data_IF_573619852086
#
_entry.id   IF_573619852086
#
_cell.length_a   1.000
_cell.length_b   1.000
_cell.length_c   1.000
_cell.angle_alpha   90.00
_cell.angle_beta   90.00
_cell.angle_gamma   90.00
#
_symmetry.space_group_name_H-M   'P 1'
#
loop_
_entity.id
_entity.type
_entity.pdbx_description
1 polymer ?
#
# COMPACT_ATOMS: atom_id res chain seq x y z
N UNK A 1 -4.80 -13.89 3.89
CA UNK A 1 -4.31 -12.28 3.42
C UNK A 1 -5.18 -12.12 2.48
N UNK A 2 -5.32 -11.05 2.42
CA UNK A 2 -5.26 -10.37 0.94
C UNK A 2 -5.06 -10.78 -0.01
N UNK A 3 -5.77 -10.99 -1.29
CA UNK A 3 -5.64 -11.38 -2.86
C UNK A 3 -6.35 -11.21 -3.99
N UNK A 4 -5.51 -10.41 -4.99
CA UNK A 4 -5.98 -9.98 -6.05
C UNK A 4 -6.80 -10.78 -6.64
N UNK A 5 -7.69 -9.53 -7.06
CA UNK A 5 -8.87 -10.13 -7.62
C UNK A 5 -10.01 -10.22 -6.45
N UNK A 6 -10.25 -10.30 -5.47
CA UNK A 6 -10.88 -10.70 -4.18
C UNK A 6 -12.25 -9.91 -4.55
N UNK A 7 -13.53 -10.33 -4.27
CA UNK A 7 -14.78 -8.98 -4.27
C UNK A 7 -14.74 -8.40 -2.54
N UNK A 8 -15.47 -7.47 -2.62
CA UNK A 8 -15.03 -6.28 -1.55
C UNK A 8 -15.97 -7.35 -0.50
N UNK A 9 -16.92 -7.95 -0.45
CA UNK A 9 -17.43 -9.18 0.58
C UNK A 9 -16.35 -9.48 1.42
N UNK A 10 -15.31 -10.40 0.21
CA UNK A 10 -14.35 -11.08 0.78
C UNK A 10 -13.43 -9.75 1.77
N UNK A 11 -13.16 -8.73 0.71
CA UNK A 11 -12.25 -7.76 1.83
C UNK A 11 -12.77 -7.19 2.71
N UNK A 12 -14.08 -7.39 3.07
CA UNK A 12 -14.67 -6.48 3.97
C UNK A 12 -14.70 -8.10 5.15
N UNK A 13 -14.92 -9.40 5.24
CA UNK A 13 -14.30 -10.20 5.86
C UNK A 13 -12.96 -10.25 6.62
N UNK A 14 -11.95 -9.68 6.06
CA UNK A 14 -10.68 -9.65 6.02
C UNK A 14 -10.14 -8.30 7.21
N UNK A 15 -11.05 -7.59 7.00
CA UNK A 15 -10.95 -6.26 7.78
C UNK A 15 -11.60 -6.51 9.62
N UNK A 16 -12.78 -7.48 9.60
CA UNK A 16 -13.09 -7.57 10.45
C UNK A 16 -14.49 -6.70 10.69
N UNK A 17 -15.47 -7.09 11.80
CA UNK A 17 -16.33 -6.42 12.48
C UNK A 17 -16.22 -4.99 12.60
N UNK A 18 -14.94 -4.52 13.47
CA UNK A 18 -14.73 -2.70 14.06
C UNK A 18 -14.33 -2.51 12.37
N UNK A 19 -13.78 -2.92 11.46
CA UNK A 19 -13.32 -1.90 10.48
C UNK A 19 -14.28 -1.58 9.81
N UNK A 20 -14.87 -0.40 8.87
CA UNK A 20 -15.59 0.09 7.89
C UNK A 20 -14.97 0.75 7.00
N UNK A 21 -15.52 0.20 5.95
CA UNK A 21 -15.00 1.07 4.51
C UNK A 21 -15.64 1.93 4.05
N UNK A 22 -15.37 3.39 3.95
CA UNK A 22 -16.22 3.89 3.59
C UNK A 22 -16.07 4.09 1.83
N UNK A 23 -16.58 4.50 1.04
CA UNK A 23 -16.82 5.01 -0.20
C UNK A 23 -16.88 6.04 -0.67
N UNK A 24 -15.42 6.34 -0.71
CA UNK A 24 -14.90 7.86 -1.32
C UNK A 24 -15.61 8.35 -3.01
N UNK A 25 -15.50 7.21 -3.83
CA UNK A 25 -15.82 7.24 -5.36
C UNK A 25 -15.97 5.96 -6.01
N UNK A 26 -16.36 5.59 -7.07
CA UNK A 26 -16.98 4.51 -7.37
C UNK A 26 -15.39 3.47 -7.14
N UNK A 27 -15.50 2.53 -6.63
CA UNK A 27 -14.56 1.40 -6.22
C UNK A 27 -14.05 1.42 -5.68
N UNK A 28 -13.98 2.61 -4.93
CA UNK A 28 -12.34 3.42 -3.79
C UNK A 28 -13.27 2.96 -2.66
N UNK A 29 -12.91 2.32 -1.64
CA UNK A 29 -13.06 1.96 -0.02
C UNK A 29 -11.29 2.62 0.77
N UNK A 30 -12.17 3.45 1.93
CA UNK A 30 -11.00 3.40 3.00
C UNK A 30 -11.65 3.08 4.15
N UNK A 31 -10.73 2.19 4.70
CA UNK A 31 -10.92 1.55 6.03
C UNK A 31 -10.02 2.40 7.16
N UNK A 32 -10.11 2.82 8.07
CA UNK A 32 -9.41 3.86 9.13
C UNK A 32 -9.31 3.04 10.40
N UNK A 33 -7.75 3.28 10.57
CA UNK A 33 -7.54 2.51 12.60
C UNK A 33 -7.42 1.10 12.31
N UNK A 34 -6.51 0.57 11.19
CA UNK A 34 -6.27 -0.93 10.65
C UNK A 34 -5.00 -1.13 11.54
N UNK A 35 -4.61 -2.01 12.32
CA UNK A 35 -3.41 -2.59 12.93
C UNK A 35 -2.96 -3.49 11.73
N UNK A 36 -1.79 -3.51 11.11
CA UNK A 36 -1.19 -4.47 10.35
C UNK A 36 -0.13 -4.86 10.71
N UNK A 37 -0.34 -5.73 11.83
CA UNK A 37 1.45 -6.78 11.97
C UNK A 37 1.56 -5.64 13.15
N UNK A 38 0.76 -5.61 14.28
CA UNK A 38 0.97 -4.28 15.45
C UNK A 38 1.38 -3.19 15.01
N UNK A 39 1.21 -2.90 13.68
CA UNK A 39 1.87 -1.46 13.40
C UNK A 39 0.40 -0.64 13.61
N UNK A 40 -0.06 0.49 13.70
CA UNK A 40 -1.30 1.49 13.54
C UNK A 40 -1.02 1.81 12.12
N UNK A 41 -2.16 1.65 11.33
CA UNK A 41 -2.25 1.87 10.02
C UNK A 41 -3.35 3.34 9.97
N UNK A 42 -2.98 4.59 9.75
CA UNK A 42 -3.46 5.85 9.79
C UNK A 42 -4.78 5.21 8.96
N UNK A 43 -4.57 5.17 7.86
CA UNK A 43 -5.59 4.85 6.57
C UNK A 43 -5.12 3.67 5.87
N UNK A 44 -6.05 2.52 4.99
CA UNK A 44 -6.17 1.78 4.42
C UNK A 44 -6.82 2.07 2.98
N UNK A 45 -6.62 2.15 1.51
CA UNK A 45 -7.41 2.54 0.44
C UNK A 45 -7.45 1.22 -0.60
N UNK A 46 -8.61 0.85 -0.99
CA UNK A 46 -8.72 -0.13 -1.51
C UNK A 46 -9.74 -0.13 -2.83
N UNK A 47 -8.99 -0.43 -4.17
CA UNK A 47 -9.55 -0.08 -5.28
C UNK A 47 -10.14 -1.48 -5.75
N UNK A 48 -11.74 -1.36 -6.05
CA UNK A 48 -12.18 -2.86 -5.85
C UNK A 48 -12.81 -2.18 -7.20
N UNK A 49 -12.90 -2.95 -8.06
CA UNK A 49 -13.47 -3.81 -9.33
C UNK A 49 -15.09 -4.41 -9.67
N UNK A 50 -15.84 -3.65 -9.58
CA UNK A 50 -17.06 -4.84 -9.42
C UNK A 50 -17.14 -6.00 -10.20
N UNK A 51 -16.26 -6.25 -11.37
CA UNK A 51 -16.14 -7.42 -11.88
C UNK A 51 -14.87 -8.15 -11.64
N UNK A 52 -13.74 -7.00 -11.52
CA UNK A 52 -12.35 -7.70 -11.38
C UNK A 52 -12.04 -8.37 -9.88
N UNK A 53 -12.43 -7.28 -9.14
CA UNK A 53 -12.06 -7.39 -7.52
C UNK A 53 -11.23 -6.51 -7.46
N UNK A 54 -10.46 -6.69 -6.48
CA UNK A 54 -9.44 -6.26 -5.55
C UNK A 54 -8.06 -5.97 -6.58
N UNK A 55 -7.95 -4.54 -6.82
CA UNK A 55 -7.06 -4.33 -7.72
C UNK A 55 -5.75 -3.77 -7.47
N UNK A 56 -5.63 -2.53 -6.11
CA UNK A 56 -4.75 -1.75 -5.73
C UNK A 56 -5.25 -1.92 -3.68
N UNK A 57 -4.27 -1.44 -3.32
CA UNK A 57 -4.21 -1.49 -1.93
C UNK A 57 -2.67 -0.52 -1.60
N UNK A 58 -3.38 0.62 -0.44
CA UNK A 58 -2.25 1.56 -0.33
C UNK A 58 -3.08 1.62 1.40
N UNK A 59 -1.75 1.90 2.08
CA UNK A 59 -1.78 2.04 3.40
C UNK A 59 -0.70 3.54 3.78
N UNK A 60 -1.60 4.09 4.42
CA UNK A 60 -0.72 5.59 4.80
C UNK A 60 -0.35 5.09 6.40
N UNK A 61 0.76 5.24 6.63
CA UNK A 61 1.31 5.44 8.31
C UNK A 61 1.97 6.71 8.70
N UNK A 62 2.21 6.58 10.05
CA UNK A 62 2.55 7.92 10.58
C UNK A 62 4.43 8.05 10.17
N UNK A 63 4.39 8.97 9.81
CA UNK A 63 6.30 9.34 9.44
C UNK A 63 6.94 8.88 10.24
N UNK A 64 7.08 8.61 11.74
CA UNK A 64 7.10 8.29 12.31
C UNK A 64 7.21 6.72 12.95
N UNK A 65 6.78 6.07 11.99
CA UNK A 65 6.94 4.58 12.11
C UNK A 65 7.58 4.65 10.57
N UNK A 66 7.83 4.89 9.71
CA UNK A 66 8.39 4.91 8.56
C UNK A 66 9.54 4.31 8.54
N UNK A 67 10.69 4.32 9.77
CA UNK A 67 11.99 3.42 9.95
C UNK A 67 11.72 1.97 9.74
N UNK A 68 11.06 2.11 10.80
CA UNK A 68 10.24 0.45 11.18
C UNK A 68 9.83 -0.19 10.00
N UNK A 69 8.78 0.65 9.29
CA UNK A 69 8.30 -0.14 8.19
C UNK A 69 9.20 -0.51 6.92
N UNK A 70 10.08 0.15 6.60
CA UNK A 70 10.73 -0.04 6.00
C UNK A 70 11.54 -1.31 5.92
N UNK A 71 12.21 -1.21 7.18
CA UNK A 71 13.11 -2.29 7.66
C UNK A 71 12.29 -3.63 7.66
N UNK A 72 10.87 -2.99 7.69
CA UNK A 72 10.19 -4.67 7.95
C UNK A 72 9.90 -4.87 6.10
N UNK A 73 10.02 -4.31 5.09
CA UNK A 73 10.27 -4.89 3.82
C UNK A 73 11.43 -5.07 3.26
N UNK A 74 12.38 -4.65 4.21
CA UNK A 74 13.72 -4.67 3.97
C UNK A 74 13.77 -6.59 4.23
N UNK A 75 13.27 -6.67 5.27
CA UNK A 75 13.39 -8.13 5.94
C UNK A 75 12.78 -8.99 5.11
N UNK A 76 11.51 -8.84 4.70
CA UNK A 76 10.52 -9.76 3.97
C UNK A 76 11.39 -9.89 3.06
N UNK A 77 11.52 -9.10 1.77
CA UNK A 77 11.70 -8.71 0.47
C UNK A 77 13.00 -8.32 0.06
N UNK A 78 13.86 -8.20 0.93
CA UNK A 78 15.29 -7.83 0.59
C UNK A 78 15.38 -6.53 0.20
N UNK A 79 16.30 -5.85 -0.74
CA UNK A 79 16.74 -4.73 -1.13
C UNK A 79 15.89 -4.44 -1.93
N UNK A 80 15.42 -3.02 -2.05
CA UNK A 80 14.46 -2.38 -3.10
C UNK A 80 15.25 -2.63 -4.38
N UNK A 81 14.47 -2.82 -5.64
CA UNK A 81 14.51 -2.89 -6.95
C UNK A 81 15.48 -1.26 -7.36
N UNK A 82 14.69 -0.39 -6.85
CA UNK A 82 15.67 0.77 -7.00
C UNK A 82 15.21 2.04 -5.91
N UNK A 83 15.59 2.76 -5.81
CA UNK A 83 15.52 4.31 -4.99
C UNK A 83 15.74 5.22 -5.70
N UNK A 84 14.93 6.32 -5.67
CA UNK A 84 15.17 7.56 -6.20
C UNK A 84 14.47 8.79 -5.56
N UNK A 85 15.20 9.62 -5.14
CA UNK A 85 15.07 11.06 -4.53
C UNK A 85 14.57 12.02 -5.60
N UNK A 86 13.04 12.54 -5.40
CA UNK A 86 12.97 13.64 -6.24
C UNK A 86 12.72 14.95 -5.63
N UNK A 87 13.51 16.16 -6.35
CA UNK A 87 13.75 17.30 -5.63
C UNK A 87 13.29 18.04 -6.51
N UNK A 88 11.25 17.88 -6.28
CA UNK A 88 10.61 18.73 -7.08
C UNK A 88 10.00 19.63 -5.91
N UNK A 89 8.41 19.72 -6.59
CA UNK A 89 7.56 20.99 -5.67
C UNK A 89 7.07 20.07 -4.04
N UNK A 90 7.71 18.44 -3.89
CA UNK A 90 7.13 17.92 -3.14
C UNK A 90 8.39 16.68 -2.35
N UNK A 91 9.53 17.23 -2.90
CA UNK A 91 10.78 16.10 -2.16
C UNK A 91 10.15 14.73 -2.01
N UNK A 92 10.05 14.16 -2.61
CA UNK A 92 9.57 12.19 -2.92
C UNK A 92 10.76 11.95 -2.78
N UNK A 93 10.81 11.04 -1.52
CA UNK A 93 11.88 9.79 -1.84
C UNK A 93 10.98 8.41 -1.81
N UNK A 94 11.36 7.26 -2.70
CA UNK A 94 10.33 6.26 -3.55
C UNK A 94 11.43 4.96 -3.15
N UNK A 95 10.83 3.84 -3.23
CA UNK A 95 11.27 2.94 -3.28
C UNK A 95 10.54 1.26 -3.52
N UNK A 96 11.11 0.85 -4.26
CA UNK A 96 9.78 -0.11 -4.81
C UNK A 96 10.96 -1.18 -5.02
N UNK A 97 10.07 -2.78 -4.37
CA UNK A 97 9.86 -3.93 -4.78
C UNK A 97 9.27 -4.38 -5.69
N UNK A 98 9.62 -5.74 -6.46
CA UNK A 98 8.82 -6.42 -7.05
C UNK A 98 9.00 -7.79 -6.61
N UNK A 99 7.94 -8.50 -6.04
CA UNK A 99 8.11 -9.90 -5.53
C UNK A 99 7.78 -11.03 -6.99
N UNK A 100 7.54 -10.80 -7.78
CA UNK A 100 6.74 -11.65 -8.85
C UNK A 100 5.34 -11.34 -8.71
N UNK A 101 4.71 -11.80 -7.71
CA UNK A 101 3.53 -11.38 -7.21
C UNK A 101 2.94 -9.78 -7.70
N UNK A 102 3.29 -9.15 -6.48
CA UNK A 102 2.92 -7.96 -6.04
C UNK A 102 4.40 -6.66 -6.71
N UNK A 103 3.88 -5.49 -7.05
CA UNK A 103 4.31 -4.41 -6.96
C UNK A 103 4.57 -3.74 -5.78
N UNK A 104 5.58 -3.22 -5.31
CA UNK A 104 5.81 -2.29 -3.51
C UNK A 104 6.34 -1.49 -4.24
N UNK A 105 5.44 -0.10 -3.62
CA UNK A 105 5.93 0.97 -3.35
C UNK A 105 6.04 1.77 -2.55
N UNK A 106 6.74 2.46 -1.92
CA UNK A 106 6.69 2.94 -0.32
C UNK A 106 7.29 4.40 -1.23
N UNK A 107 6.75 5.67 -0.38
CA UNK A 107 6.77 6.90 -0.64
C UNK A 107 7.02 7.42 0.58
N UNK A 108 7.98 8.45 0.42
CA UNK A 108 8.02 9.62 1.43
C UNK A 108 7.57 11.00 1.30
N UNK A 109 6.90 11.66 1.64
CA UNK A 109 6.41 12.62 0.94
C UNK A 109 6.64 14.06 1.87
N UNK A 110 6.94 15.13 1.09
CA UNK A 110 7.31 15.91 2.41
C UNK A 110 6.47 17.11 1.02
N UNK A 111 5.82 17.54 1.79
CA UNK A 111 4.76 18.89 0.84
C UNK A 111 4.17 20.04 2.61
N UNK A 112 4.69 21.21 1.98
CA UNK A 112 4.21 22.28 2.98
C UNK A 112 4.50 21.99 4.47
N UNK A 113 5.69 21.69 4.88
CA UNK A 113 5.92 21.20 5.85
C UNK A 113 4.83 19.92 6.47
N UNK A 114 4.10 19.10 5.57
CA UNK A 114 3.72 18.00 6.00
C UNK A 114 3.99 16.74 5.62
N UNK A 115 4.75 15.98 6.43
CA UNK A 115 5.42 14.48 5.95
C UNK A 115 4.47 13.30 5.98
N UNK A 116 4.38 12.69 4.62
CA UNK A 116 3.24 11.68 4.65
C UNK A 116 4.38 10.32 4.00
N UNK A 117 3.66 9.56 4.85
CA UNK A 117 4.45 7.77 4.12
C UNK A 117 3.51 7.26 4.18
N UNK A 118 3.64 6.52 2.29
CA UNK A 118 2.60 5.71 2.16
C UNK A 118 3.29 4.51 1.44
N UNK A 119 2.67 3.28 1.30
CA UNK A 119 3.39 1.73 0.76
C UNK A 119 1.89 1.85 0.14
N UNK A 120 1.88 1.49 -1.22
CA UNK A 120 0.91 0.87 -2.82
C UNK A 120 1.58 -0.17 -3.14
N UNK A 121 0.59 -1.12 -3.11
CA UNK A 121 0.45 -2.46 -3.54
C UNK A 121 -0.17 -2.72 -4.81
N UNK A 122 -0.44 -3.20 -5.93
CA UNK A 122 -0.56 -3.60 -6.90
C UNK A 122 -0.11 -4.64 -7.55
N UNK A 123 -0.74 -5.79 -8.48
CA UNK A 123 -0.75 -7.01 -8.81
C UNK A 123 1.01 -6.56 -10.47
N UNK A 124 2.05 -7.41 -9.49
CA UNK A 124 2.87 -7.43 -10.84
C UNK A 124 2.29 -7.85 -12.13
N UNK A 125 2.91 -7.05 -12.82
CA UNK A 125 2.76 -7.34 -14.86
C UNK A 125 3.40 -7.75 -15.07
N UNK A 126 5.09 -7.87 -14.77
CA UNK A 126 6.06 -7.73 -15.19
C UNK A 126 6.80 -9.32 -14.40
N UNK A 127 6.61 -10.30 -14.96
CA UNK A 127 6.61 -11.75 -15.11
C UNK A 127 8.26 -12.35 -15.78
N UNK A 128 9.26 -12.79 -14.86
CA UNK A 128 10.09 -12.96 -15.34
C UNK A 128 10.11 -13.98 -16.81
N UNK A 129 9.12 -15.14 -16.49
CA UNK A 129 8.57 -16.15 -17.41
C UNK A 129 7.75 -15.62 -18.82
N UNK A 130 7.37 -14.17 -18.84
CA UNK A 130 6.96 -13.54 -19.73
C UNK A 130 7.45 -12.71 -20.29
N UNK A 131 8.81 -12.56 -20.45
CA UNK A 131 9.63 -11.41 -20.87
C UNK A 131 10.78 -12.51 -22.37
#
# INVERSE_FOLDING_TARGET
GLAWGMPLEQVETHLGRSQLLNQQQSGRYVAREVLLDRLPVSSATFDIDPEQGLKTLAYEFAIDDMTEVLAGLRARHGQPLSTSIKESRHNEQIWVWNTGEDLITAVKQDEAGQQKFLISYRPSRLRPETL
#
